data_IF_339278434374
#
_entry.id   IF_339278434374
#
_cell.length_a   1.000
_cell.length_b   1.000
_cell.length_c   1.000
_cell.angle_alpha   90.00
_cell.angle_beta   90.00
_cell.angle_gamma   90.00
#
_symmetry.space_group_name_H-M   'P 1'
#
loop_
_entity.id
_entity.type
_entity.pdbx_description
1 polymer ?
#
# COMPACT_ATOMS: atom_id res chain seq x y z
N UNK A 1 20.05 61.61 -38.41
CA UNK A 1 19.52 62.06 -37.41
C UNK A 1 19.07 60.57 -36.75
N UNK A 2 19.94 59.88 -36.11
CA UNK A 2 20.47 60.20 -34.86
C UNK A 2 19.54 59.35 -34.01
N UNK A 3 19.95 58.36 -32.86
CA UNK A 3 21.45 57.61 -32.62
C UNK A 3 21.25 56.32 -32.27
N UNK A 4 22.37 55.53 -32.17
CA UNK A 4 22.06 54.23 -32.31
C UNK A 4 23.20 54.45 -30.63
N UNK A 5 23.07 53.76 -29.24
CA UNK A 5 24.16 53.62 -28.70
C UNK A 5 24.46 52.06 -28.57
N UNK A 6 25.68 51.82 -28.85
CA UNK A 6 26.57 50.88 -28.30
C UNK A 6 27.09 50.59 -27.25
N UNK A 7 27.28 49.75 -26.46
CA UNK A 7 28.49 49.91 -25.07
C UNK A 7 28.89 48.53 -25.22
N UNK A 8 30.16 49.11 -25.48
CA UNK A 8 31.51 48.00 -25.38
C UNK A 8 31.75 48.34 -24.08
N UNK A 9 32.06 46.07 -23.65
CA UNK A 9 32.67 46.32 -22.37
C UNK A 9 33.52 45.93 -22.48
N UNK A 10 35.15 46.30 -22.07
CA UNK A 10 36.78 46.07 -22.37
C UNK A 10 37.16 44.97 -21.70
N UNK A 11 37.63 43.89 -21.78
CA UNK A 11 38.34 42.83 -21.16
C UNK A 11 39.66 43.74 -20.40
N UNK A 12 39.28 43.09 -19.44
CA UNK A 12 40.58 43.28 -18.33
C UNK A 12 40.85 42.35 -17.45
N UNK A 13 41.85 41.51 -17.25
CA UNK A 13 42.60 40.99 -16.61
C UNK A 13 43.27 41.22 -15.91
N UNK A 14 43.11 40.85 -14.21
CA UNK A 14 44.50 41.04 -13.48
C UNK A 14 45.34 39.58 -12.84
N UNK A 15 46.48 39.91 -12.24
CA UNK A 15 47.58 38.80 -12.56
C UNK A 15 47.48 37.66 -11.15
N UNK A 16 48.05 36.91 -11.89
CA UNK A 16 48.78 35.74 -11.15
C UNK A 16 49.62 36.34 -9.82
N UNK A 17 49.07 35.21 -8.84
CA UNK A 17 50.22 35.14 -7.75
C UNK A 17 49.98 33.97 -6.81
N UNK A 18 51.72 33.27 -6.95
CA UNK A 18 52.33 31.89 -6.77
C UNK A 18 51.83 31.53 -5.14
N UNK A 19 51.45 30.60 -5.01
CA UNK A 19 51.30 29.10 -3.87
C UNK A 19 52.46 29.64 -2.67
N UNK A 20 52.04 28.89 -1.52
CA UNK A 20 52.90 27.38 -1.43
C UNK A 20 52.01 26.57 -0.79
N UNK A 21 52.21 25.70 -0.68
CA UNK A 21 51.11 24.77 0.26
C UNK A 21 52.55 24.00 1.62
N UNK A 22 50.97 23.73 2.53
CA UNK A 22 52.39 22.70 3.74
C UNK A 22 51.97 21.31 3.76
N UNK A 23 52.54 20.53 3.85
CA UNK A 23 52.82 19.38 4.58
C UNK A 23 51.79 18.59 5.27
N UNK A 24 51.51 17.25 4.59
CA UNK A 24 51.34 16.10 5.20
C UNK A 24 52.25 15.51 6.31
N UNK A 25 51.57 14.92 7.26
CA UNK A 25 52.38 14.68 8.07
C UNK A 25 51.35 13.28 8.60
N UNK A 26 51.85 12.10 8.29
CA UNK A 26 51.99 10.66 8.86
C UNK A 26 51.81 10.74 10.49
N UNK A 27 50.86 9.92 11.19
CA UNK A 27 50.91 9.52 12.80
C UNK A 27 50.67 7.90 12.48
N UNK A 28 52.01 7.12 12.39
CA UNK A 28 52.06 5.71 13.03
C UNK A 28 51.15 4.82 13.73
N UNK A 29 50.50 3.59 13.40
CA UNK A 29 50.56 2.48 14.21
C UNK A 29 50.86 3.08 15.85
N UNK A 30 49.65 2.27 16.79
CA UNK A 30 50.74 1.25 17.55
C UNK A 30 49.98 0.26 18.01
N UNK A 31 49.91 -0.44 18.09
CA UNK A 31 49.71 -2.23 18.16
C UNK A 31 50.21 -2.69 19.28
N UNK A 32 49.43 -2.95 20.59
CA UNK A 32 49.99 -3.74 21.67
C UNK A 32 48.41 -4.18 22.20
N UNK A 33 48.28 -5.16 22.64
CA UNK A 33 49.08 -6.50 23.19
C UNK A 33 48.09 -6.80 24.62
N UNK A 34 47.29 -7.20 24.67
CA UNK A 34 47.03 -8.80 25.73
C UNK A 34 47.32 -9.11 26.70
N UNK A 35 46.64 -9.77 27.58
CA UNK A 35 47.20 -10.32 28.71
C UNK A 35 45.69 -10.32 29.89
N UNK A 36 44.90 -11.03 30.08
CA UNK A 36 45.09 -12.45 30.87
C UNK A 36 44.61 -12.76 32.04
N UNK A 37 43.83 -13.14 33.37
CA UNK A 37 44.09 -13.60 34.20
C UNK A 37 42.32 -13.24 34.68
N UNK A 38 41.21 -14.14 34.42
CA UNK A 38 41.33 -15.30 35.45
C UNK A 38 40.74 -14.84 37.11
N UNK A 39 39.65 -15.75 36.98
CA UNK A 39 39.49 -16.96 38.05
C UNK A 39 38.85 -16.14 39.58
N UNK A 40 37.70 -16.27 40.01
CA UNK A 40 36.07 -16.92 41.21
C UNK A 40 36.26 -16.72 42.42
N UNK A 41 35.15 -16.47 42.76
CA UNK A 41 34.54 -17.11 43.74
C UNK A 41 33.49 -16.61 45.31
N UNK A 42 32.44 -16.77 45.41
CA UNK A 42 32.15 -16.79 46.60
C UNK A 42 30.75 -16.17 46.40
N UNK A 43 29.30 -16.15 46.79
CA UNK A 43 28.74 -17.26 47.75
C UNK A 43 27.05 -16.82 48.11
N UNK A 44 26.27 -17.48 47.83
CA UNK A 44 25.08 -17.12 48.22
C UNK A 44 24.46 -16.94 49.63
N UNK A 45 23.14 -17.03 49.48
CA UNK A 45 22.07 -17.02 50.66
C UNK A 45 20.27 -16.76 50.32
N UNK A 46 19.89 -17.61 50.74
CA UNK A 46 18.26 -17.93 50.65
C UNK A 46 17.66 -16.52 51.67
N UNK A 47 16.82 -16.12 51.43
CA UNK A 47 15.40 -16.49 52.41
C UNK A 47 14.12 -15.99 51.89
N UNK A 48 13.51 -17.02 51.98
CA UNK A 48 11.91 -16.65 51.99
C UNK A 48 11.02 -15.84 52.95
N UNK A 49 10.21 -14.48 52.55
CA UNK A 49 9.37 -14.46 53.54
C UNK A 49 8.21 -14.01 52.59
N UNK A 50 6.82 -14.72 53.52
CA UNK A 50 5.51 -14.50 52.99
C UNK A 50 4.71 -13.91 53.65
N UNK A 51 3.44 -13.00 53.15
CA UNK A 51 1.68 -12.91 53.66
C UNK A 51 2.22 -11.82 54.75
N UNK A 52 1.15 -10.74 54.53
CA UNK A 52 -0.15 -10.73 54.72
C UNK A 52 -1.23 -9.50 54.35
N UNK A 53 -2.55 -10.30 54.38
CA UNK A 53 -4.05 -9.63 53.97
C UNK A 53 -4.12 -8.54 53.53
N UNK A 54 -4.75 -7.69 53.49
CA UNK A 54 -6.32 -7.66 53.20
C UNK A 54 -6.70 -6.24 52.28
N UNK A 55 -8.18 -6.30 52.10
CA UNK A 55 -8.77 -5.96 50.65
C UNK A 55 -8.97 -4.44 50.67
N UNK A 56 -9.35 -2.98 49.98
CA UNK A 56 -10.16 -2.66 49.83
C UNK A 56 -11.06 -2.30 47.87
N UNK A 57 -12.39 -2.36 48.36
CA UNK A 57 -13.46 -2.74 47.20
C UNK A 57 -13.00 -1.32 46.54
N UNK A 58 -13.74 -1.85 44.97
CA UNK A 58 -14.67 -1.11 44.17
C UNK A 58 -14.46 -1.66 42.63
N UNK A 59 -15.48 -2.57 42.21
CA UNK A 59 -16.86 -2.69 41.59
C UNK A 59 -16.39 -1.82 39.72
N UNK A 60 -16.88 -2.58 38.88
CA UNK A 60 -17.76 -2.09 38.13
C UNK A 60 -18.19 -3.60 36.89
N UNK A 61 -19.53 -3.01 36.77
CA UNK A 61 -20.33 -4.64 36.41
C UNK A 61 -20.01 -5.14 35.48
N UNK A 62 -20.13 -6.71 35.37
CA UNK A 62 -19.73 -7.96 34.37
C UNK A 62 -21.44 -8.54 34.35
N UNK A 63 -21.96 -8.57 33.18
CA UNK A 63 -23.61 -9.18 32.58
C UNK A 63 -23.38 -10.66 32.22
N UNK A 64 -23.55 -11.68 32.82
CA UNK A 64 -23.86 -12.97 32.62
C UNK A 64 -25.25 -13.54 32.68
N UNK A 65 -25.68 -14.01 31.28
CA UNK A 65 -27.27 -14.28 31.47
C UNK A 65 -27.14 -16.38 31.25
N UNK A 66 -27.76 -16.43 31.74
CA UNK A 66 -27.90 -18.25 31.81
C UNK A 66 -29.50 -18.77 32.20
N UNK A 67 -30.19 -19.18 31.17
CA UNK A 67 -31.32 -20.32 31.22
C UNK A 67 -31.38 -21.47 29.99
N UNK A 68 -31.91 -22.43 30.33
CA UNK A 68 -32.51 -23.21 31.65
C UNK A 68 -32.28 -24.51 31.05
N UNK A 69 -31.63 -25.39 31.45
CA UNK A 69 -32.31 -26.91 31.18
C UNK A 69 -33.84 -27.65 31.79
N UNK A 70 -34.46 -27.96 30.50
CA UNK A 70 -35.26 -29.06 30.94
C UNK A 70 -35.27 -30.60 30.01
N UNK A 71 -34.81 -31.74 30.56
CA UNK A 71 -35.56 -33.15 29.99
C UNK A 71 -36.51 -33.19 30.54
N UNK A 72 -37.29 -34.31 30.10
CA UNK A 72 -38.54 -35.64 30.67
C UNK A 72 -39.30 -35.96 30.00
N UNK A 73 -39.23 -36.69 28.54
CA UNK A 73 -40.36 -38.09 28.93
C UNK A 73 -41.24 -38.34 28.61
N UNK A 74 -42.17 -38.96 27.78
CA UNK A 74 -43.26 -39.90 27.79
C UNK A 74 -44.92 -39.39 27.65
N UNK A 75 -45.72 -39.38 27.33
CA UNK A 75 -46.44 -41.01 26.49
C UNK A 75 -47.22 -41.11 25.76
N UNK A 76 -47.53 -41.87 25.33
CA UNK A 76 -47.97 -42.47 23.99
C UNK A 76 -50.00 -41.91 24.24
N UNK A 77 -50.30 -41.42 23.08
CA UNK A 77 -52.24 -42.06 22.69
C UNK A 77 -52.23 -42.19 21.69
N UNK A 78 -52.85 -43.22 20.90
CA UNK A 78 -53.17 -44.23 19.97
C UNK A 78 -54.51 -42.92 19.56
N UNK A 79 -55.30 -43.05 18.30
CA UNK A 79 -55.13 -43.76 16.89
C UNK A 79 -56.18 -43.30 15.77
N UNK A 80 -55.91 -43.88 14.89
CA UNK A 80 -56.65 -43.93 13.79
C UNK A 80 -56.29 -43.29 12.03
N UNK A 81 -55.66 -45.11 11.49
CA UNK A 81 -56.34 -45.37 10.53
C UNK A 81 -56.18 -44.69 9.02
N UNK A 82 -55.46 -45.50 8.42
CA UNK A 82 -55.81 -46.09 6.54
C UNK A 82 -55.23 -45.12 6.02
N UNK A 83 -54.18 -45.49 5.16
CA UNK A 83 -54.28 -45.73 3.61
C UNK A 83 -53.33 -45.10 2.24
N UNK A 84 -51.83 -45.33 1.96
CA UNK A 84 -51.77 -45.83 0.73
C UNK A 84 -50.63 -44.70 0.27
N UNK A 85 -49.56 -45.35 0.26
CA UNK A 85 -48.48 -45.43 -1.12
C UNK A 85 -48.51 -45.90 -2.27
N UNK A 86 -47.93 -45.50 -3.29
CA UNK A 86 -46.55 -44.33 -3.36
C UNK A 86 -46.49 -43.47 -4.23
N UNK A 87 -46.55 -42.33 -4.29
CA UNK A 87 -46.22 -41.44 -5.46
C UNK A 87 -44.33 -40.93 -5.21
N UNK A 88 -43.41 -41.47 -5.88
CA UNK A 88 -42.23 -41.15 -6.38
C UNK A 88 -42.35 -39.74 -7.14
N UNK A 89 -41.51 -38.68 -6.20
CA UNK A 89 -42.14 -37.32 -7.09
C UNK A 89 -40.34 -36.62 -7.20
N UNK A 90 -39.65 -37.06 -8.22
CA UNK A 90 -38.67 -36.58 -8.19
C UNK A 90 -38.43 -34.70 -7.69
N UNK A 91 -37.86 -35.01 -6.52
CA UNK A 91 -37.60 -32.97 -6.60
C UNK A 91 -36.68 -32.48 -7.12
N UNK A 92 -36.63 -31.28 -7.53
CA UNK A 92 -35.67 -30.16 -8.47
C UNK A 92 -34.65 -29.43 -7.42
N UNK A 93 -33.74 -29.73 -7.59
CA UNK A 93 -32.71 -28.34 -7.55
C UNK A 93 -32.45 -27.52 -6.84
N UNK A 94 -33.49 -27.44 -5.60
CA UNK A 94 -33.36 -25.84 -5.14
C UNK A 94 -31.82 -26.46 -3.55
N UNK A 95 -31.65 -27.57 -3.42
CA UNK A 95 -31.15 -27.34 -2.50
C UNK A 95 -29.44 -26.97 -2.88
N UNK A 96 -28.95 -26.70 -3.65
CA UNK A 96 -27.41 -26.77 -4.19
C UNK A 96 -27.02 -24.99 -4.05
N UNK A 97 -28.16 -24.77 -4.29
CA UNK A 97 -28.43 -22.95 -4.35
C UNK A 97 -27.64 -22.40 -2.78
N UNK A 98 -28.81 -23.01 -1.88
CA UNK A 98 -28.57 -22.35 -0.99
C UNK A 98 -27.28 -23.25 0.04
N UNK A 99 -26.95 -24.30 -0.14
CA UNK A 99 -25.93 -24.78 0.42
C UNK A 99 -24.24 -23.72 -0.04
N UNK A 100 -24.42 -23.48 -1.47
CA UNK A 100 -23.06 -22.61 -1.99
C UNK A 100 -23.27 -21.02 -1.26
N UNK A 101 -24.33 -20.66 -0.93
CA UNK A 101 -24.37 -19.36 -0.32
C UNK A 101 -23.93 -19.57 0.42
N UNK A 102 -24.62 -20.23 1.34
CA UNK A 102 -23.58 -20.55 2.93
C UNK A 102 -22.23 -20.60 2.87
N UNK A 103 -22.05 -21.81 2.20
CA UNK A 103 -20.53 -22.05 2.09
C UNK A 103 -20.05 -20.55 1.76
N UNK A 104 -20.12 -19.78 1.11
CA UNK A 104 -19.78 -18.69 0.73
C UNK A 104 -19.91 -17.80 1.38
N UNK A 105 -20.73 -17.24 2.45
CA UNK A 105 -21.04 -16.40 3.71
C UNK A 105 -19.65 -16.78 4.83
N UNK A 106 -19.91 -17.99 4.79
CA UNK A 106 -19.13 -18.57 5.80
C UNK A 106 -17.64 -18.25 5.49
N UNK A 107 -16.93 -18.41 4.56
CA UNK A 107 -15.94 -17.96 3.91
C UNK A 107 -15.35 -16.26 4.10
N UNK A 108 -16.27 -15.48 3.65
CA UNK A 108 -16.26 -14.10 3.86
C UNK A 108 -15.88 -13.95 5.33
N UNK A 109 -17.30 -14.24 6.49
CA UNK A 109 -17.11 -13.89 7.47
C UNK A 109 -15.47 -14.24 8.42
N UNK A 110 -15.03 -15.85 7.99
CA UNK A 110 -13.80 -16.02 8.67
C UNK A 110 -12.80 -15.18 7.97
N UNK A 111 -12.66 -14.49 6.69
CA UNK A 111 -11.91 -13.68 6.09
C UNK A 111 -12.22 -12.51 7.11
N UNK A 112 -13.00 -11.67 7.12
CA UNK A 112 -13.49 -10.57 8.14
C UNK A 112 -12.65 -10.71 9.55
N UNK A 113 -13.35 -12.06 9.85
CA UNK A 113 -12.52 -11.93 11.30
C UNK A 113 -11.40 -12.07 11.28
N UNK A 114 -10.28 -12.47 10.61
CA UNK A 114 -9.18 -12.79 10.34
C UNK A 114 -8.63 -11.31 10.09
N UNK A 115 -9.42 -10.48 9.68
CA UNK A 115 -8.60 -8.84 9.39
C UNK A 115 -8.94 -8.34 10.67
N UNK A 116 -9.86 -8.53 11.48
CA UNK A 116 -10.24 -7.88 12.88
C UNK A 116 -9.28 -8.63 13.64
N UNK A 117 -8.69 -9.80 13.34
CA UNK A 117 -8.40 -10.57 14.59
C UNK A 117 -6.72 -10.11 13.92
N UNK A 118 -5.79 -9.33 13.49
CA UNK A 118 -4.60 -9.15 12.06
C UNK A 118 -3.51 -8.53 13.45
N UNK A 119 -2.76 -9.17 13.74
CA UNK A 119 -1.82 -8.81 14.82
C UNK A 119 -1.39 -7.11 14.12
N UNK A 120 -0.87 -6.34 15.18
CA UNK A 120 -0.38 -5.24 14.47
C UNK A 120 1.26 -5.51 14.33
N UNK A 121 1.73 -4.20 13.29
CA UNK A 121 2.94 -4.47 13.11
C UNK A 121 4.13 -2.90 14.07
N UNK A 122 4.85 -4.01 14.49
CA UNK A 122 5.78 -3.43 15.43
C UNK A 122 6.82 -2.45 14.34
N UNK A 123 6.33 -0.80 14.56
CA UNK A 123 7.66 -0.21 14.05
C UNK A 123 7.98 0.74 14.88
N UNK A 124 8.98 1.42 14.59
CA UNK A 124 10.26 2.18 15.66
C UNK A 124 10.26 3.53 15.78
N UNK A 125 9.35 4.14 14.65
CA UNK A 125 9.27 5.36 14.47
C UNK A 125 7.70 5.74 14.93
N UNK A 126 7.73 6.92 14.76
CA UNK A 126 6.69 8.16 15.35
C UNK A 126 5.56 8.82 14.47
N UNK A 127 4.32 9.04 15.06
CA UNK A 127 3.30 9.68 14.29
C UNK A 127 4.42 10.82 13.35
N UNK A 128 4.69 11.85 13.85
CA UNK A 128 5.32 12.93 13.49
C UNK A 128 6.27 12.71 12.59
N UNK A 129 7.11 11.25 12.06
CA UNK A 129 7.54 10.88 11.22
C UNK A 129 6.54 10.28 10.08
N UNK A 130 5.86 9.12 10.65
CA UNK A 130 4.72 9.09 9.78
C UNK A 130 4.09 10.24 8.67
N UNK A 131 3.96 11.80 8.79
CA UNK A 131 3.28 12.55 8.80
C UNK A 131 4.45 13.43 7.53
N UNK A 132 5.59 13.34 8.19
CA UNK A 132 6.85 14.04 7.46
C UNK A 132 7.42 13.24 6.12
N UNK A 133 7.34 11.97 6.24
CA UNK A 133 7.43 10.96 5.21
C UNK A 133 6.33 11.23 4.25
N UNK A 134 5.09 11.11 4.68
CA UNK A 134 3.77 11.18 3.49
C UNK A 134 3.84 12.59 2.72
N UNK A 135 4.12 13.61 3.95
CA UNK A 135 4.09 14.52 3.32
C UNK A 135 5.71 15.21 2.28
N UNK A 136 6.90 14.30 2.32
CA UNK A 136 7.87 14.72 1.36
C UNK A 136 7.24 13.97 0.44
N UNK A 137 6.99 12.63 0.71
CA UNK A 137 7.22 11.94 -0.57
C UNK A 137 5.65 12.42 -1.59
N UNK A 138 4.24 13.03 -1.23
CA UNK A 138 3.42 13.40 -2.05
C UNK A 138 4.21 14.76 -2.67
N UNK A 139 5.04 15.48 -1.43
CA UNK A 139 5.38 17.26 -2.41
C UNK A 139 6.77 16.71 -3.66
N UNK A 140 7.01 15.62 -3.15
CA UNK A 140 8.78 15.24 -4.09
C UNK A 140 8.19 14.32 -5.57
N UNK A 141 6.74 13.73 -5.76
CA UNK A 141 6.16 12.96 -6.35
C UNK A 141 5.23 14.46 -7.37
N UNK A 142 4.64 15.63 -6.65
CA UNK A 142 4.05 16.70 -7.68
C UNK A 142 5.34 17.61 -8.22
N UNK A 143 5.97 17.72 -7.00
CA UNK A 143 7.41 18.32 -7.80
C UNK A 143 7.99 17.65 -9.24
N UNK A 144 8.73 16.45 -8.92
CA UNK A 144 9.11 16.25 -9.88
C UNK A 144 8.63 15.81 -11.23
N UNK A 145 7.20 15.16 -11.08
CA UNK A 145 6.60 15.48 -12.46
C UNK A 145 6.14 16.59 -12.93
N UNK A 146 5.65 18.01 -12.14
CA UNK A 146 4.93 19.09 -12.44
C UNK A 146 6.39 20.00 -12.69
N UNK A 147 7.33 20.07 -11.97
CA UNK A 147 8.38 20.98 -12.26
C UNK A 147 9.51 20.68 -12.85
N UNK A 148 10.59 19.90 -12.02
CA UNK A 148 11.62 19.12 -12.61
C UNK A 148 12.03 19.21 -13.78
N UNK A 149 10.68 17.70 -14.02
CA UNK A 149 10.96 17.15 -15.27
C UNK A 149 10.52 18.26 -16.47
N UNK A 150 9.27 18.55 -16.28
CA UNK A 150 8.94 19.18 -17.64
C UNK A 150 10.12 20.88 -17.54
N UNK A 151 10.35 21.37 -16.66
CA UNK A 151 11.40 22.14 -16.48
C UNK A 151 12.47 21.38 -17.42
N UNK A 152 13.55 20.83 -17.22
CA UNK A 152 14.82 20.48 -17.99
C UNK A 152 14.27 19.75 -18.93
N UNK A 153 13.15 19.44 -19.50
CA UNK A 153 12.51 18.75 -21.22
C UNK A 153 12.81 20.23 -22.33
N UNK A 154 11.85 21.35 -21.02
CA UNK A 154 12.25 22.78 -21.84
C UNK A 154 13.58 23.36 -21.58
N UNK A 155 14.36 22.78 -21.14
CA UNK A 155 15.59 23.48 -21.14
C UNK A 155 16.37 22.75 -22.20
N UNK A 156 16.44 21.22 -22.33
CA UNK A 156 16.83 20.83 -23.41
C UNK A 156 16.40 20.58 -24.79
N UNK A 157 15.13 21.11 -25.17
CA UNK A 157 14.68 22.12 -26.20
C UNK A 157 13.30 21.12 -26.73
N UNK A 158 13.29 20.29 -25.42
CA UNK A 158 12.58 19.29 -25.77
C UNK A 158 10.54 19.53 -25.60
N UNK A 159 9.71 19.24 -25.87
CA UNK A 159 8.19 20.32 -25.64
C UNK A 159 7.66 18.93 -25.99
N UNK A 160 6.80 18.03 -24.86
CA UNK A 160 6.04 16.95 -24.96
C UNK A 160 5.30 16.60 -25.69
N UNK A 161 4.34 17.72 -26.68
CA UNK A 161 2.90 18.14 -27.34
C UNK A 161 3.95 17.82 -29.10
N UNK A 162 5.55 18.14 -28.89
CA UNK A 162 5.75 17.79 -30.32
C UNK A 162 6.26 16.44 -30.56
N UNK A 163 6.55 15.58 -29.42
CA UNK A 163 6.83 14.29 -29.72
C UNK A 163 6.00 13.46 -30.02
N UNK A 164 6.44 12.65 -31.17
CA UNK A 164 5.34 11.45 -31.58
C UNK A 164 4.87 10.64 -30.63
N UNK A 165 3.83 10.02 -30.30
CA UNK A 165 3.38 8.79 -29.86
C UNK A 165 3.97 8.37 -29.01
N UNK A 166 5.43 7.55 -29.64
CA UNK A 166 5.81 6.60 -28.67
C UNK A 166 7.11 7.80 -27.98
N UNK A 167 7.50 8.80 -28.26
CA UNK A 167 8.61 10.01 -27.75
C UNK A 167 7.24 10.44 -26.40
N UNK A 168 5.99 10.91 -26.65
CA UNK A 168 5.30 10.98 -25.30
C UNK A 168 5.09 9.74 -24.10
N UNK A 169 4.81 8.43 -24.79
CA UNK A 169 5.18 6.68 -23.99
C UNK A 169 6.42 7.00 -22.93
N UNK A 170 7.24 7.21 -24.17
CA UNK A 170 8.51 6.89 -23.33
C UNK A 170 9.18 8.20 -22.41
N UNK A 171 9.00 9.56 -22.78
CA UNK A 171 8.60 10.69 -21.74
C UNK A 171 7.81 10.63 -20.54
N UNK A 172 6.92 9.81 -20.67
CA UNK A 172 6.02 9.14 -19.67
C UNK A 172 6.48 8.04 -18.64
N UNK A 173 7.25 7.27 -19.31
CA UNK A 173 7.73 6.27 -18.40
C UNK A 173 9.00 6.89 -17.80
N UNK A 174 9.87 7.54 -18.50
CA UNK A 174 11.09 7.72 -17.36
C UNK A 174 10.45 8.38 -16.50
N UNK A 175 9.46 9.57 -16.78
CA UNK A 175 9.15 10.52 -15.71
C UNK A 175 8.60 9.29 -14.58
N UNK A 176 7.85 8.65 -14.99
CA UNK A 176 7.39 7.76 -13.50
C UNK A 176 8.56 6.89 -13.10
N UNK A 177 9.37 6.40 -13.49
CA UNK A 177 10.53 5.82 -12.87
C UNK A 177 11.66 6.57 -12.29
N UNK A 178 11.65 8.08 -12.64
CA UNK A 178 12.02 9.08 -11.80
C UNK A 178 11.63 9.58 -10.50
N UNK A 179 10.47 9.21 -10.79
CA UNK A 179 9.59 9.83 -9.68
C UNK A 179 9.28 8.77 -8.38
N UNK A 180 9.70 7.40 -9.28
CA UNK A 180 9.57 6.34 -8.38
C UNK A 180 10.51 5.79 -7.47
N UNK A 181 11.49 5.95 -8.21
CA UNK A 181 13.09 6.34 -7.57
C UNK A 181 13.51 7.51 -6.45
N UNK A 182 13.05 8.44 -6.53
CA UNK A 182 13.01 10.05 -5.84
C UNK A 182 11.93 9.41 -4.85
N UNK A 183 11.06 9.23 -4.77
CA UNK A 183 10.27 8.36 -3.61
C UNK A 183 10.72 7.51 -2.80
N UNK A 184 11.35 6.42 -3.36
CA UNK A 184 11.59 5.81 -2.87
C UNK A 184 13.07 5.83 -1.71
N UNK A 185 14.01 6.58 -2.57
CA UNK A 185 14.93 7.47 -1.67
C UNK A 185 14.77 8.04 -0.87
N UNK A 186 13.63 9.14 -0.87
CA UNK A 186 13.16 9.90 0.27
C UNK A 186 12.63 9.08 1.68
N UNK A 187 11.94 8.11 1.43
CA UNK A 187 11.34 6.81 1.74
C UNK A 187 12.77 6.24 2.96
N UNK A 188 13.87 5.97 1.92
CA UNK A 188 15.03 5.55 2.18
C UNK A 188 16.10 6.20 3.44
N UNK A 189 16.08 7.54 3.21
CA UNK A 189 16.84 8.57 3.49
C UNK A 189 16.09 8.61 5.23
N UNK A 190 14.71 8.95 5.16
CA UNK A 190 13.79 9.33 6.26
C UNK A 190 14.16 8.14 7.13
N UNK A 191 13.82 6.95 6.98
CA UNK A 191 13.86 5.54 7.73
C UNK A 191 15.43 5.51 7.88
N UNK A 192 16.58 5.57 7.77
CA UNK A 192 17.77 5.17 7.57
C UNK A 192 18.24 5.31 8.70
N UNK A 193 17.90 6.21 9.82
CA UNK A 193 18.11 6.49 10.61
C UNK A 193 17.52 5.47 12.27
N UNK A 194 16.30 4.27 11.55
CA UNK A 194 16.07 3.73 12.67
C UNK A 194 16.57 2.49 12.14
N UNK A 195 17.23 2.02 11.45
CA UNK A 195 18.00 0.79 11.27
C UNK A 195 18.89 0.33 12.54
N UNK A 196 19.05 -1.27 12.44
CA UNK A 196 18.33 -2.30 11.84
C UNK A 196 16.62 -2.46 11.59
N UNK A 197 15.96 -2.60 10.83
CA UNK A 197 14.43 -2.50 10.66
C UNK A 197 14.02 -3.89 11.23
N UNK A 198 12.67 -4.35 11.52
CA UNK A 198 12.29 -5.29 11.75
C UNK A 198 12.02 -6.33 10.41
N UNK A 199 12.79 -7.48 10.62
CA UNK A 199 12.56 -8.63 9.42
C UNK A 199 11.30 -9.04 8.75
N UNK A 200 10.46 -8.97 9.56
CA UNK A 200 9.18 -9.22 9.00
C UNK A 200 8.18 -7.49 8.53
N UNK A 201 8.75 -6.33 8.29
CA UNK A 201 8.05 -4.96 7.99
C UNK A 201 7.85 -4.95 6.43
N UNK A 202 9.15 -5.28 5.69
CA UNK A 202 9.14 -5.66 4.06
C UNK A 202 9.67 -6.76 3.98
N UNK A 203 8.44 -7.66 3.65
CA UNK A 203 8.73 -9.09 3.31
C UNK A 203 8.41 -9.66 1.90
N UNK A 204 9.12 -9.45 1.04
CA UNK A 204 8.96 -10.40 -0.22
C UNK A 204 9.41 -11.66 -0.18
N UNK A 205 8.26 -12.64 -0.72
CA UNK A 205 8.20 -14.03 -0.71
C UNK A 205 7.51 -14.40 -2.11
N UNK A 206 8.51 -15.36 -3.02
CA UNK A 206 8.09 -16.01 -3.98
C UNK A 206 7.33 -17.46 -3.67
N UNK A 207 7.72 -17.85 -2.62
CA UNK A 207 7.25 -19.23 -1.81
C UNK A 207 5.93 -18.72 -1.15
N UNK A 208 4.60 -19.96 -0.83
CA UNK A 208 3.53 -19.92 -0.05
C UNK A 208 2.02 -19.74 -0.75
N UNK A 209 1.07 -19.76 -0.41
CA UNK A 209 -0.40 -19.52 -1.24
C UNK A 209 -0.68 -18.08 -1.11
N UNK A 210 0.17 -17.17 -1.55
CA UNK A 210 0.30 -16.01 -2.19
C UNK A 210 -0.91 -15.68 -3.53
N UNK A 211 -0.79 -16.42 -4.28
CA UNK A 211 -1.43 -16.73 -5.51
C UNK A 211 -2.91 -17.06 -5.57
N UNK A 212 -3.19 -17.52 -4.27
CA UNK A 212 -5.09 -17.76 -3.80
C UNK A 212 -5.21 -16.66 -3.20
N UNK A 213 -4.51 -15.57 -2.68
CA UNK A 213 -4.79 -15.03 -2.13
C UNK A 213 -5.00 -13.80 -3.27
N UNK A 214 -4.39 -12.97 -4.18
CA UNK A 214 -4.45 -12.40 -5.20
C UNK A 214 -5.41 -13.28 -5.86
N UNK A 215 -5.55 -14.28 -5.93
CA UNK A 215 -7.20 -14.66 -6.93
C UNK A 215 -8.56 -14.30 -5.87
N UNK A 216 -8.48 -14.14 -5.36
CA UNK A 216 -9.33 -13.82 -4.38
C UNK A 216 -9.51 -12.73 -4.58
N UNK A 217 -8.65 -11.56 -4.04
CA UNK A 217 -8.66 -10.73 -4.55
C UNK A 217 -9.18 -10.35 -5.62
N UNK A 218 -8.53 -10.14 -7.27
CA UNK A 218 -9.34 -10.62 -8.08
C UNK A 218 -11.09 -11.01 -8.07
N UNK A 219 -11.33 -11.58 -7.63
CA UNK A 219 -12.86 -11.74 -7.63
C UNK A 219 -13.52 -10.52 -7.03
N UNK A 220 -13.20 -9.55 -6.23
CA UNK A 220 -13.76 -8.09 -6.09
C UNK A 220 -13.35 -7.34 -7.15
N UNK A 221 -12.83 -7.47 -8.23
CA UNK A 221 -12.79 -6.38 -9.25
C UNK A 221 -14.56 -6.41 -10.01
N UNK A 222 -15.05 -7.21 -10.02
CA UNK A 222 -16.47 -6.55 -10.68
C UNK A 222 -16.95 -5.92 -9.42
N UNK A 223 -17.04 -6.01 -8.31
CA UNK A 223 -17.36 -4.82 -7.38
C UNK A 223 -16.73 -3.50 -7.33
N UNK A 224 -15.74 -3.15 -7.48
CA UNK A 224 -14.71 -2.28 -7.75
C UNK A 224 -15.35 -1.67 -8.71
N UNK A 225 -15.36 -2.29 -10.50
CA UNK A 225 -15.88 -1.47 -11.63
C UNK A 225 -17.62 -1.47 -11.22
N UNK A 226 -18.21 -1.99 -10.19
CA UNK A 226 -19.80 -1.53 -9.82
C UNK A 226 -19.68 -0.08 -9.21
N UNK A 227 -18.90 0.02 -7.81
CA UNK A 227 -18.60 0.75 -7.46
C UNK A 227 -17.95 2.39 -8.15
N UNK A 228 -16.85 1.93 -9.05
CA UNK A 228 -16.86 3.20 -10.03
C UNK A 228 -18.11 3.66 -10.92
N UNK A 229 -18.97 3.08 -11.55
CA UNK A 229 -20.33 3.22 -11.98
C UNK A 229 -21.18 4.33 -11.08
N UNK A 230 -21.52 3.24 -9.83
CA UNK A 230 -21.92 4.29 -9.00
C UNK A 230 -21.80 5.93 -8.29
N UNK A 231 -20.18 5.75 -8.18
CA UNK A 231 -19.56 7.09 -8.08
C UNK A 231 -19.51 8.30 -9.32
N UNK A 232 -19.66 7.28 -10.85
CA UNK A 232 -19.68 8.55 -11.66
C UNK A 232 -21.30 8.94 -11.51
N UNK A 233 -22.15 7.96 -11.55
CA UNK A 233 -24.09 8.69 -10.90
C UNK A 233 -24.10 9.11 -10.32
N UNK A 234 -23.14 9.44 -9.01
CA UNK A 234 -23.60 10.10 -7.98
C UNK A 234 -23.16 11.50 -8.21
N UNK A 235 -21.81 11.77 -8.80
CA UNK A 235 -21.13 13.03 -9.59
C UNK A 235 -21.27 13.06 -10.78
N UNK A 236 -22.20 12.90 -11.20
CA UNK A 236 -22.34 13.74 -12.81
C UNK A 236 -21.58 14.95 -13.65
N UNK A 237 -20.51 14.51 -13.93
CA UNK A 237 -19.61 15.35 -14.67
C UNK A 237 -19.82 16.94 -14.30
N UNK A 238 -18.82 17.34 -13.20
CA UNK A 238 -18.50 18.79 -13.32
C UNK A 238 -17.53 18.84 -14.17
N UNK A 239 -17.75 19.60 -15.25
CA UNK A 239 -17.11 19.47 -16.77
C UNK A 239 -15.67 19.72 -16.24
N UNK A 240 -15.13 18.38 -17.17
CA UNK A 240 -13.64 18.38 -16.91
C UNK A 240 -12.97 19.32 -17.16
N UNK A 241 -12.54 20.03 -17.30
CA UNK A 241 -11.21 21.15 -17.64
C UNK A 241 -10.68 20.30 -18.75
N UNK A 242 -10.36 20.76 -19.91
CA UNK A 242 -9.74 20.49 -21.21
C UNK A 242 -8.42 19.53 -20.74
N UNK A 243 -7.96 19.33 -19.55
CA UNK A 243 -7.34 18.82 -19.32
C UNK A 243 -7.14 17.24 -20.16
N UNK A 244 -7.20 17.97 -21.40
CA UNK A 244 -6.14 16.10 -22.13
C UNK A 244 -7.09 14.86 -22.18
N UNK A 245 -7.65 14.13 -22.76
CA UNK A 245 -7.88 12.82 -23.75
C UNK A 245 -5.92 12.39 -22.76
N UNK A 246 -6.34 11.48 -21.73
CA UNK A 246 -5.17 10.95 -21.18
C UNK A 246 -4.31 10.68 -22.30
N UNK A 247 -3.15 10.91 -22.22
CA UNK A 247 -2.03 10.48 -23.19
C UNK A 247 -1.59 9.11 -23.98
N UNK A 248 -2.06 8.51 -22.53
CA UNK A 248 -3.07 7.08 -22.69
C UNK A 248 -4.05 6.52 -24.18
N UNK A 249 -5.09 7.30 -23.40
CA UNK A 249 -6.14 7.19 -24.23
C UNK A 249 -5.72 7.20 -25.56
N UNK A 250 -4.70 8.84 -25.83
CA UNK A 250 -4.66 9.04 -27.56
C UNK A 250 -3.70 8.42 -27.78
N UNK A 251 -2.78 7.24 -27.38
CA UNK A 251 -1.96 6.36 -27.64
C UNK A 251 -2.88 4.99 -28.03
N UNK A 252 -3.90 4.83 -27.41
CA UNK A 252 -4.58 3.52 -27.21
C UNK A 252 -5.21 3.96 -28.70
N UNK A 253 -6.01 5.24 -28.87
CA UNK A 253 -6.86 5.09 -30.32
C UNK A 253 -6.15 5.46 -31.62
N UNK A 254 -4.55 6.09 -31.15
CA UNK A 254 -3.57 5.75 -32.24
C UNK A 254 -3.32 4.56 -32.77
N UNK A 255 -3.72 3.33 -31.53
CA UNK A 255 -3.29 1.90 -32.13
C UNK A 255 -1.71 1.47 -32.19
N UNK A 256 -0.38 2.77 -31.74
CA UNK A 256 0.80 2.19 -31.92
C UNK A 256 0.74 1.26 -30.31
N UNK A 257 1.66 0.25 -31.04
CA UNK A 257 2.02 -0.92 -30.31
C UNK A 257 3.06 -0.60 -28.98
N UNK A 258 4.16 0.18 -29.12
CA UNK A 258 4.78 0.39 -28.61
C UNK A 258 4.88 1.34 -27.68
N UNK A 259 4.07 2.27 -28.08
CA UNK A 259 3.30 3.44 -27.24
C UNK A 259 2.75 2.49 -26.15
N UNK A 260 1.73 1.95 -26.19
CA UNK A 260 0.43 0.77 -25.80
C UNK A 260 1.49 0.39 -24.94
N UNK A 261 2.71 -0.59 -25.38
CA UNK A 261 3.87 -1.38 -23.93
C UNK A 261 3.99 -0.68 -22.97
N UNK A 262 4.55 0.72 -23.21
CA UNK A 262 4.95 2.00 -22.62
C UNK A 262 3.89 2.24 -21.45
N UNK A 263 3.28 2.44 -22.22
CA UNK A 263 2.15 2.99 -21.03
C UNK A 263 1.65 1.75 -20.15
N UNK A 264 1.68 0.47 -20.90
CA UNK A 264 1.31 -0.40 -19.98
C UNK A 264 1.92 -0.82 -19.21
N UNK A 265 3.04 -0.78 -18.87
CA UNK A 265 4.29 -0.93 -18.25
C UNK A 265 4.46 0.10 -16.83
N UNK A 266 4.33 1.40 -17.78
CA UNK A 266 3.97 2.44 -16.58
C UNK A 266 2.80 2.60 -15.82
N UNK A 267 1.42 1.94 -16.40
CA UNK A 267 0.42 1.94 -15.51
C UNK A 267 0.31 0.38 -14.55
N UNK A 268 0.50 -0.46 -15.35
CA UNK A 268 0.54 -1.78 -14.62
C UNK A 268 1.75 -2.40 -13.68
N UNK A 269 2.68 -1.68 -14.18
CA UNK A 269 3.98 -2.38 -13.46
C UNK A 269 4.55 -1.07 -12.67
N UNK A 270 5.09 -0.35 -13.18
CA UNK A 270 5.93 0.75 -12.42
C UNK A 270 4.70 1.80 -10.97
N UNK A 271 3.78 1.62 -12.07
CA UNK A 271 2.71 2.83 -10.37
C UNK A 271 2.40 1.94 -9.62
N UNK A 272 2.00 0.82 -9.59
CA UNK A 272 1.84 -0.47 -8.49
C UNK A 272 2.53 -0.71 -7.49
N UNK A 273 3.81 -1.00 -8.39
CA UNK A 273 4.90 -0.92 -7.32
C UNK A 273 5.32 0.08 -6.47
N UNK A 274 5.72 1.28 -7.06
CA UNK A 274 6.05 2.56 -6.20
C UNK A 274 4.88 2.75 -4.77
N UNK A 275 3.43 2.88 -5.69
CA UNK A 275 2.65 2.81 -4.69
C UNK A 275 2.30 2.14 -3.26
N UNK A 276 2.56 0.72 -3.60
CA UNK A 276 2.45 0.01 -2.94
C UNK A 276 3.60 -0.04 -1.84
N UNK A 277 4.68 0.16 -2.33
CA UNK A 277 6.23 0.43 -1.49
C UNK A 277 5.32 1.27 -0.07
N UNK A 278 5.03 2.49 -0.59
CA UNK A 278 4.35 3.60 0.54
C UNK A 278 3.43 3.19 1.07
N UNK A 279 2.49 2.82 0.44
CA UNK A 279 0.90 2.78 1.05
C UNK A 279 0.66 1.40 2.17
N UNK A 280 1.38 0.68 1.40
CA UNK A 280 1.47 -1.01 2.32
C UNK A 280 2.82 -1.58 2.80
N UNK A 281 4.05 -0.84 2.14
CA UNK A 281 5.37 -1.59 3.08
C UNK A 281 5.12 -0.21 3.53
N UNK A 282 4.78 1.23 3.80
CA UNK A 282 5.47 2.21 5.12
C UNK A 282 3.61 2.33 5.78
N UNK A 283 3.23 3.23 5.29
CA UNK A 283 1.83 4.22 5.68
C UNK A 283 0.82 2.95 7.18
N UNK A 284 0.74 2.10 6.07
CA UNK A 284 -0.55 0.94 6.88
C UNK A 284 0.57 0.31 8.20
N UNK A 285 1.51 -0.51 7.78
CA UNK A 285 2.48 -0.94 9.34
C UNK A 285 2.30 0.33 9.79
N UNK A 286 2.57 1.04 9.48
CA UNK A 286 2.87 2.34 10.96
C UNK A 286 1.70 3.42 11.23
N UNK A 287 0.83 2.94 10.55
CA UNK A 287 -0.71 3.22 11.09
C UNK A 287 -0.89 1.79 12.73
N UNK A 288 -0.68 0.94 12.44
CA UNK A 288 -1.00 -0.12 13.20
C UNK A 288 -0.59 0.26 14.68
N UNK A 289 0.31 0.98 14.80
CA UNK A 289 1.41 1.09 15.60
C UNK A 289 0.32 2.01 16.79
N UNK A 290 -0.73 2.70 16.57
CA UNK A 290 -1.59 4.02 16.75
C UNK A 290 -3.31 3.76 17.02
N UNK A 291 -3.86 2.39 15.83
CA UNK A 291 -4.79 1.69 15.94
C UNK A 291 -4.74 0.73 15.29
N UNK A 292 -6.40 -0.27 15.40
CA UNK A 292 -5.75 -1.71 15.11
C UNK A 292 -6.08 -1.76 13.55
N UNK A 293 -5.46 -2.57 13.16
CA UNK A 293 -5.34 -3.24 11.63
C UNK A 293 -6.35 -2.61 10.53
N UNK A 294 -7.26 -3.16 11.03
CA UNK A 294 -9.12 -2.75 10.12
C UNK A 294 -8.76 -1.38 9.82
N UNK A 295 -8.87 -0.91 10.93
CA UNK A 295 -8.68 1.09 11.25
C UNK A 295 -7.80 1.43 10.05
N UNK A 296 -6.69 0.69 10.27
CA UNK A 296 -4.97 1.41 9.77
C UNK A 296 -5.46 0.79 7.78
N UNK A 297 -6.07 -0.36 7.40
CA UNK A 297 -6.12 -0.47 6.63
C UNK A 297 -7.07 0.97 5.71
N UNK A 298 -8.06 0.90 6.59
CA UNK A 298 -9.53 2.44 6.09
C UNK A 298 -8.45 3.28 5.72
N UNK A 299 -8.34 3.74 7.09
CA UNK A 299 -7.25 5.01 7.17
C UNK A 299 -6.14 5.23 5.81
N UNK A 300 -5.12 4.16 5.65
CA UNK A 300 -4.44 4.11 4.63
C UNK A 300 -5.14 4.17 3.03
N UNK A 301 -6.52 3.31 3.26
CA UNK A 301 -7.21 2.95 1.69
C UNK A 301 -7.95 4.72 1.54
N UNK A 302 -8.26 5.48 1.93
CA UNK A 302 -8.38 6.61 2.01
C UNK A 302 -7.26 7.76 1.64
N UNK A 303 -6.37 7.53 2.24
CA UNK A 303 -5.09 7.98 1.88
C UNK A 303 -4.25 7.75 0.62
N UNK A 304 -4.78 6.41 0.31
CA UNK A 304 -4.46 6.33 -0.99
C UNK A 304 -5.57 6.78 -2.49
N UNK A 305 -6.71 7.07 -1.87
CA UNK A 305 -7.79 7.17 -2.85
C UNK A 305 -7.58 8.72 -2.89
N UNK A 306 -7.08 9.35 -1.72
CA UNK A 306 -7.04 11.29 -1.93
C UNK A 306 -5.63 11.69 -2.58
N UNK A 307 -4.88 10.57 -2.82
CA UNK A 307 -3.48 10.89 -3.40
C UNK A 307 -3.50 10.79 -4.90
N UNK A 308 -4.58 10.67 -5.45
CA UNK A 308 -5.08 10.40 -7.12
C UNK A 308 -5.58 11.47 -7.50
N UNK A 309 -5.48 12.81 -6.57
CA UNK A 309 -6.41 13.93 -6.71
C UNK A 309 -7.95 13.87 -7.75
N UNK A 310 -8.56 12.80 -7.81
CA UNK A 310 -9.60 12.69 -8.84
C UNK A 310 -10.56 12.19 -7.26
N UNK A 311 -11.73 13.14 -7.82
CA UNK A 311 -13.07 12.68 -6.82
C UNK A 311 -14.04 12.06 -7.72
N UNK A 312 -13.94 11.95 -8.80
CA UNK A 312 -14.68 10.81 -9.59
C UNK A 312 -13.79 9.44 -9.71
N UNK A 313 -13.34 8.99 -8.89
CA UNK A 313 -12.15 8.03 -8.52
C UNK A 313 -12.63 7.41 -7.09
N UNK A 314 -12.54 8.16 -6.60
CA UNK A 314 -12.71 8.25 -4.89
C UNK A 314 -13.26 7.13 -4.03
N UNK A 315 -14.59 6.76 -4.39
CA UNK A 315 -15.49 5.63 -4.41
C UNK A 315 -14.24 3.94 -4.67
N UNK A 316 -14.60 3.86 -5.77
CA UNK A 316 -14.15 2.38 -5.94
C UNK A 316 -12.47 2.35 -6.15
N UNK A 317 -11.37 3.77 -5.60
CA UNK A 317 -9.79 3.54 -5.52
C UNK A 317 -9.88 3.49 -3.33
N UNK A 318 -10.78 3.44 -2.98
CA UNK A 318 -10.92 3.39 -1.55
C UNK A 318 -11.11 1.72 -1.12
N UNK A 319 -12.06 1.56 -1.96
CA UNK A 319 -12.35 0.35 -2.18
C UNK A 319 -11.42 -0.91 -2.27
N UNK A 320 -11.31 -0.36 -3.60
CA UNK A 320 -9.40 -1.31 -4.08
C UNK A 320 -8.75 -1.39 -3.01
N UNK A 321 -8.11 -0.17 -2.61
CA UNK A 321 -7.78 0.03 -1.46
C UNK A 321 -7.70 -0.92 -0.31
N UNK A 322 -9.00 -0.84 0.20
CA UNK A 322 -9.29 -1.76 1.05
C UNK A 322 -9.35 -2.90 1.34
N UNK A 323 -8.96 -3.56 -0.24
CA UNK A 323 -8.97 -5.27 -0.55
C UNK A 323 -7.38 -5.43 -0.84
N UNK A 324 -6.45 -4.61 -1.55
CA UNK A 324 -5.39 -4.56 -1.59
C UNK A 324 -4.68 -4.41 0.35
N UNK A 325 -5.17 -3.59 1.25
CA UNK A 325 -4.98 -3.61 2.60
C UNK A 325 -5.08 -5.15 3.29
N UNK A 326 -6.30 -5.36 3.10
CA UNK A 326 -6.40 -6.66 3.66
C UNK A 326 -5.78 -8.24 3.12
N UNK A 327 -5.55 -7.66 2.00
CA UNK A 327 -4.50 -9.22 1.22
C UNK A 327 -3.27 -8.82 1.94
N UNK A 328 -3.24 -7.85 1.93
CA UNK A 328 -1.83 -7.43 2.58
C UNK A 328 -1.82 -7.88 4.00
N UNK A 329 -2.64 -8.00 4.66
CA UNK A 329 -2.44 -7.94 6.35
C UNK A 329 -2.48 -9.06 6.16
N UNK A 330 -3.27 -9.97 5.71
CA UNK A 330 -3.38 -11.62 5.64
C UNK A 330 -2.22 -12.06 5.64
N UNK A 331 -1.37 -12.07 3.84
CA UNK A 331 -0.71 -12.66 3.55
C UNK A 331 1.00 -12.20 4.34
N UNK A 332 1.13 -11.16 4.70
CA UNK A 332 2.52 -10.10 5.34
C UNK A 332 3.60 -9.97 4.33
N UNK A 333 3.35 -9.99 2.80
CA UNK A 333 3.81 -10.06 1.67
C UNK A 333 3.75 -8.85 0.75
N UNK A 334 4.34 -8.08 1.10
CA UNK A 334 4.15 -6.87 -0.19
C UNK A 334 3.89 -7.30 -1.37
N UNK A 335 4.74 -8.31 -2.18
CA UNK A 335 4.42 -8.90 -3.60
C UNK A 335 2.84 -9.29 -3.74
N UNK A 336 2.15 -9.72 -2.97
CA UNK A 336 0.82 -9.89 -3.18
C UNK A 336 0.01 -8.70 -3.32
N UNK A 337 -0.23 -7.83 -2.36
CA UNK A 337 -0.77 -6.74 -2.88
C UNK A 337 -0.09 -6.17 -4.33
N UNK A 338 0.94 -6.17 -4.54
CA UNK A 338 1.83 -5.32 -5.95
C UNK A 338 1.21 -6.26 -7.12
N UNK A 339 1.04 -7.50 -7.15
CA UNK A 339 0.89 -8.18 -7.93
C UNK A 339 -1.34 -7.97 -8.39
N UNK A 340 -1.61 -8.01 -7.11
CA UNK A 340 -3.21 -7.62 -7.37
C UNK A 340 -3.48 -6.19 -7.52
N UNK A 341 -2.68 -5.11 -7.53
CA UNK A 341 -3.00 -4.21 -7.98
C UNK A 341 -2.53 -3.61 -9.30
N UNK A 342 -1.76 -4.36 -9.81
CA UNK A 342 -0.91 -4.66 -10.90
C UNK A 342 -1.83 -5.32 -12.26
N UNK A 343 -2.76 -6.48 -12.07
CA UNK A 343 -3.51 -7.20 -11.93
C UNK A 343 -4.96 -6.33 -12.10
N UNK A 344 -5.15 -5.45 -11.19
CA UNK A 344 -6.38 -4.65 -11.40
C UNK A 344 -5.94 -3.68 -12.51
N UNK A 345 -4.72 -3.11 -12.49
CA UNK A 345 -4.35 -1.74 -13.50
C UNK A 345 -4.38 -2.54 -14.93
N UNK A 346 -3.63 -3.94 -15.46
CA UNK A 346 -3.64 -4.24 -16.24
C UNK A 346 -5.34 -4.51 -16.98
N UNK A 347 -6.12 -5.56 -16.24
CA UNK A 347 -7.59 -5.54 -16.41
C UNK A 347 -8.45 -4.23 -16.72
N UNK A 348 -7.56 -3.04 -15.94
CA UNK A 348 -8.64 -1.41 -16.83
C UNK A 348 -7.84 -1.18 -17.73
N UNK A 349 -6.82 -1.14 -17.46
CA UNK A 349 -6.06 -1.34 -19.20
C UNK A 349 -6.47 -1.59 -20.63
N UNK A 350 -6.96 -2.65 -20.42
CA UNK A 350 -7.50 -3.81 -21.09
C UNK A 350 -8.88 -3.14 -22.03
N UNK A 351 -9.43 -3.19 -20.86
CA UNK A 351 -11.01 -2.80 -20.86
C UNK A 351 -11.05 -1.55 -21.79
N UNK A 352 -10.06 -0.22 -21.45
CA UNK A 352 -9.90 0.68 -22.44
C UNK A 352 -9.60 0.63 -23.95
N UNK A 353 -9.11 -0.63 -24.29
CA UNK A 353 -8.44 -1.00 -25.42
C UNK A 353 -9.43 -1.84 -25.67
N UNK A 354 -10.90 -1.53 -25.60
CA UNK A 354 -11.74 -2.13 -26.29
C UNK A 354 -12.30 -1.15 -26.78
#
# INVERSE_FOLDING_TARGET
>A
MSQSISLSLSHRSPPLLSSPAPRVSLLRLRKAGSVSGSVSIGGGLKNNSRLLHLPSKASYHRWKVSCFRKEDSSDSDFDSVESKLPEESVRPSINQSNVVKDDWLSKVKKITEAVFAAEPWTVPWTAKTIVQVMFLWVTTFWLVGSWIIPFLAHTAGFRKDSLTYRGQALYSFLTDVVEGVAGIAILRHCLSRFRPLPPDWFRFSLQGKWFLEVGLGCLMFPIVNRLSQVNLNLLPMLPSTPVTVSNVEQSIFARDPVAMVLYFAVVSVCAPVWEEIVFRGFLLPSLTKYMPVWCSILVSSVAFALAHFSVQRMLPLVFLGMVLGAVFARSRNLLTSMLLHSLWNAFVFIDLMK
#
